data_IF_215728106805
#
_entry.id   IF_215728106805
#
_cell.length_a   1.000
_cell.length_b   1.000
_cell.length_c   1.000
_cell.angle_alpha   90.00
_cell.angle_beta   90.00
_cell.angle_gamma   90.00
#
_symmetry.space_group_name_H-M   'P 1'
#
loop_
_entity.id
_entity.type
_entity.pdbx_description
1 polymer ?
#
# COMPACT_ATOMS: atom_id res chain seq x y z
N UNK A 1 93.63 6.37 -31.83
CA UNK A 1 91.62 5.98 -32.16
C UNK A 1 90.91 6.43 -31.41
N UNK A 2 90.69 7.27 -31.35
CA UNK A 2 89.50 8.26 -30.32
C UNK A 2 88.45 8.99 -30.88
N UNK A 3 86.95 8.04 -30.35
CA UNK A 3 86.23 8.56 -30.91
C UNK A 3 85.29 9.64 -29.49
N UNK A 4 85.05 10.76 -30.44
CA UNK A 4 83.91 11.62 -29.35
C UNK A 4 82.88 11.12 -28.85
N UNK A 5 82.59 11.41 -27.90
CA UNK A 5 81.10 10.85 -26.95
C UNK A 5 80.16 12.15 -27.11
N UNK A 6 79.06 12.63 -28.31
CA UNK A 6 78.25 13.30 -28.23
C UNK A 6 76.96 13.15 -27.29
N UNK A 7 77.25 14.58 -27.05
CA UNK A 7 76.53 15.09 -25.21
C UNK A 7 74.73 15.32 -26.02
N UNK A 8 73.99 14.60 -25.86
CA UNK A 8 72.81 14.61 -26.07
C UNK A 8 71.76 15.41 -24.83
N UNK A 9 71.53 16.74 -24.86
CA UNK A 9 70.75 17.59 -24.04
C UNK A 9 69.50 17.64 -24.22
N UNK A 10 69.17 16.68 -23.78
CA UNK A 10 67.66 16.42 -23.30
C UNK A 10 66.31 17.69 -23.00
N UNK A 11 65.93 18.91 -23.47
CA UNK A 11 65.71 19.86 -22.53
C UNK A 11 64.05 19.17 -22.43
N UNK A 12 63.92 18.89 -21.05
CA UNK A 12 62.51 18.25 -20.70
C UNK A 12 61.89 19.77 -20.69
N UNK A 13 60.31 20.01 -21.38
CA UNK A 13 60.00 20.98 -20.84
C UNK A 13 58.60 20.57 -20.15
N UNK A 14 58.13 21.43 -19.01
CA UNK A 14 57.82 20.98 -18.17
C UNK A 14 56.26 21.23 -18.18
N UNK A 15 55.01 20.98 -18.46
CA UNK A 15 53.58 21.71 -18.80
C UNK A 15 53.07 21.62 -17.64
N UNK A 16 52.98 22.51 -17.06
CA UNK A 16 52.32 22.68 -15.77
C UNK A 16 50.67 22.62 -16.42
N UNK A 17 49.95 21.73 -16.28
CA UNK A 17 48.59 21.84 -16.61
C UNK A 17 48.13 22.30 -15.46
N UNK A 18 47.30 23.54 -14.97
CA UNK A 18 47.02 23.79 -14.15
C UNK A 18 45.40 23.64 -13.97
N UNK A 19 44.93 22.42 -13.68
CA UNK A 19 44.09 21.84 -13.17
C UNK A 19 42.49 22.38 -12.97
N UNK A 20 42.23 23.52 -13.36
CA UNK A 20 40.73 24.45 -12.74
C UNK A 20 40.36 23.10 -12.55
N UNK A 21 40.12 22.84 -11.25
CA UNK A 21 39.14 22.14 -10.71
C UNK A 21 37.62 22.71 -10.19
N UNK A 22 37.31 22.60 -11.61
CA UNK A 22 35.58 23.15 -11.48
C UNK A 22 35.10 21.98 -9.87
N UNK A 23 34.80 22.78 -8.72
CA UNK A 23 34.05 22.12 -7.85
C UNK A 23 33.02 21.45 -8.31
N UNK A 24 32.78 20.05 -8.21
CA UNK A 24 31.74 19.84 -8.63
C UNK A 24 30.52 20.22 -8.04
N UNK A 25 29.80 21.19 -8.59
CA UNK A 25 28.82 21.45 -7.46
C UNK A 25 27.85 20.07 -7.58
N UNK A 26 27.82 19.60 -6.48
CA UNK A 26 27.43 18.83 -6.19
C UNK A 26 25.41 19.06 -6.60
N UNK A 27 24.79 18.17 -7.24
CA UNK A 27 23.97 18.74 -7.95
C UNK A 27 22.71 18.45 -6.37
N UNK A 28 21.90 19.78 -6.14
CA UNK A 28 21.20 20.45 -5.17
C UNK A 28 20.58 19.07 -5.14
N UNK A 29 20.08 17.80 -4.43
CA UNK A 29 19.33 17.11 -4.31
C UNK A 29 18.08 16.89 -3.44
N UNK A 30 16.99 16.83 -3.35
CA UNK A 30 15.69 16.03 -2.68
C UNK A 30 16.02 14.82 -1.86
N UNK A 31 16.10 14.86 -0.77
CA UNK A 31 16.87 13.54 -0.39
C UNK A 31 15.27 12.87 0.54
N UNK A 32 14.75 11.34 -0.15
CA UNK A 32 13.16 11.07 0.18
C UNK A 32 13.48 9.87 1.18
N UNK A 33 13.48 9.97 2.26
CA UNK A 33 13.78 8.11 3.22
C UNK A 33 12.54 7.35 2.52
N UNK A 34 12.79 6.45 1.88
CA UNK A 34 11.33 5.59 2.02
C UNK A 34 11.98 3.89 3.20
N UNK A 35 10.87 4.20 4.08
CA UNK A 35 11.01 3.39 5.65
C UNK A 35 10.21 2.47 4.92
N UNK A 36 10.06 1.07 5.74
CA UNK A 36 9.40 -0.22 5.99
C UNK A 36 10.04 -1.14 5.72
N UNK A 37 9.30 -2.31 5.89
CA UNK A 37 9.82 -3.84 6.23
C UNK A 37 10.36 -4.47 5.21
N UNK A 38 11.90 -4.22 4.61
CA UNK A 38 12.65 -3.97 3.01
C UNK A 38 12.67 -5.31 2.69
N UNK A 39 12.45 -6.50 4.00
CA UNK A 39 12.56 -8.06 3.36
C UNK A 39 11.36 -8.49 3.11
N UNK A 40 10.28 -7.29 3.71
CA UNK A 40 9.00 -8.27 3.28
C UNK A 40 8.11 -7.87 1.90
N UNK A 41 7.09 -8.26 1.24
CA UNK A 41 6.12 -7.90 0.15
C UNK A 41 6.68 -6.59 0.12
N UNK A 42 5.59 -6.23 1.75
CA UNK A 42 4.83 -4.69 1.77
C UNK A 42 5.82 -3.76 1.65
N UNK A 43 7.37 -3.36 2.13
CA UNK A 43 8.41 -2.97 2.02
C UNK A 43 9.12 -2.94 0.61
N UNK A 44 8.96 -4.10 -0.14
CA UNK A 44 9.64 -4.39 -1.53
C UNK A 44 8.68 -3.10 -2.55
N UNK A 45 7.10 -3.13 -2.11
CA UNK A 45 6.18 -2.86 -2.90
C UNK A 45 6.57 -0.50 -2.50
N UNK A 46 6.90 -0.43 -1.24
CA UNK A 46 7.53 1.01 -1.21
C UNK A 46 8.42 1.46 -1.74
N UNK A 47 9.78 0.47 -1.76
CA UNK A 47 10.49 0.61 -2.87
C UNK A 47 10.41 0.71 -4.17
N UNK A 48 9.73 -0.28 -4.84
CA UNK A 48 9.30 -0.14 -6.19
C UNK A 48 8.53 1.06 -6.61
N UNK A 49 7.55 1.28 -5.62
CA UNK A 49 6.71 2.93 -6.07
C UNK A 49 7.45 3.88 -6.02
N UNK A 50 8.75 4.05 -5.07
CA UNK A 50 9.27 5.09 -4.74
C UNK A 50 10.63 5.17 -5.93
N UNK A 51 10.82 4.30 -6.58
CA UNK A 51 11.70 4.18 -7.84
C UNK A 51 10.90 4.65 -8.94
N UNK A 52 9.82 4.10 -9.54
CA UNK A 52 9.21 4.60 -10.19
C UNK A 52 8.56 6.33 -10.03
N UNK A 53 8.90 6.59 -8.74
CA UNK A 53 8.16 8.07 -8.96
C UNK A 53 9.97 8.75 -9.04
N UNK A 54 10.88 8.44 -8.51
CA UNK A 54 12.09 9.13 -8.65
C UNK A 54 12.46 9.56 -10.33
N UNK A 55 12.09 8.17 -11.24
CA UNK A 55 12.65 7.65 -12.45
C UNK A 55 11.81 8.97 -13.15
N UNK A 56 10.56 8.87 -13.25
CA UNK A 56 9.61 10.10 -13.56
C UNK A 56 9.97 10.97 -13.61
N UNK A 57 10.33 11.98 -12.41
CA UNK A 57 10.43 13.35 -11.82
C UNK A 57 11.64 13.29 -12.52
N UNK A 58 13.05 12.41 -12.23
CA UNK A 58 14.48 13.09 -12.86
C UNK A 58 14.84 12.67 -14.11
N UNK A 59 13.81 11.70 -15.10
CA UNK A 59 13.89 11.62 -16.32
C UNK A 59 13.09 13.11 -16.90
N UNK A 60 12.16 13.76 -16.35
CA UNK A 60 11.54 15.17 -17.18
C UNK A 60 12.46 16.04 -16.45
N UNK A 61 13.85 15.86 -16.19
CA UNK A 61 14.64 16.79 -15.43
C UNK A 61 14.87 17.52 -13.87
N UNK A 62 13.79 16.81 -13.19
CA UNK A 62 13.99 17.38 -11.48
C UNK A 62 12.83 18.04 -11.30
N UNK A 63 12.80 18.48 -9.87
CA UNK A 63 11.63 19.33 -9.53
C UNK A 63 12.22 20.95 -9.50
N UNK A 64 11.80 21.51 -10.30
CA UNK A 64 11.75 23.18 -9.96
C UNK A 64 11.85 23.57 -8.62
N UNK A 65 12.87 24.01 -7.62
CA UNK A 65 12.49 24.99 -6.36
C UNK A 65 13.07 26.30 -7.08
N UNK A 66 12.33 27.17 -6.55
CA UNK A 66 13.17 28.72 -6.53
C UNK A 66 13.59 28.66 -8.13
N UNK A 67 14.67 29.06 -8.61
CA UNK A 67 15.51 28.91 -9.86
C UNK A 67 16.47 27.73 -9.69
N UNK A 68 15.90 26.78 -9.35
CA UNK A 68 17.36 25.84 -8.89
C UNK A 68 16.10 24.36 -9.56
N UNK A 69 17.08 23.70 -10.12
CA UNK A 69 16.24 22.04 -10.56
C UNK A 69 16.92 20.80 -9.59
N UNK A 70 16.38 20.24 -8.93
CA UNK A 70 16.37 19.19 -8.14
C UNK A 70 16.49 17.88 -8.75
N UNK A 71 17.20 17.32 -8.36
CA UNK A 71 16.71 15.57 -8.29
C UNK A 71 16.64 15.08 -7.25
N UNK A 72 15.33 13.99 -7.41
CA UNK A 72 15.43 12.86 -6.24
C UNK A 72 16.56 12.07 -5.89
N UNK A 73 16.80 12.37 -4.96
CA UNK A 73 17.38 10.76 -4.34
C UNK A 73 16.53 10.35 -2.95
N UNK A 74 16.90 8.91 -3.25
CA UNK A 74 15.94 7.89 -2.55
C UNK A 74 17.32 7.25 -1.11
N UNK A 75 16.86 7.09 0.07
CA UNK A 75 17.64 6.72 1.00
C UNK A 75 16.59 5.36 1.29
N UNK A 76 17.04 4.16 0.82
CA UNK A 76 16.30 3.05 1.33
C UNK A 76 16.67 2.54 2.75
N UNK A 77 15.66 2.14 3.59
CA UNK A 77 15.84 2.14 4.93
C UNK A 77 14.76 0.66 5.44
N UNK A 78 15.52 -0.25 6.23
CA UNK A 78 14.28 -1.20 6.52
C UNK A 78 14.30 -1.42 7.81
N UNK A 79 13.07 -0.88 8.03
CA UNK A 79 12.65 -0.80 9.35
C UNK A 79 12.64 -1.88 10.20
N UNK A 80 12.82 -3.30 9.98
CA UNK A 80 12.41 -4.57 10.53
C UNK A 80 11.18 -4.80 11.51
N UNK A 81 9.81 -3.76 10.71
CA UNK A 81 9.39 -3.18 11.79
C UNK A 81 8.37 -5.11 12.12
N UNK A 82 8.30 -5.85 11.55
CA UNK A 82 7.70 -6.93 12.00
C UNK A 82 8.03 -7.74 12.96
N UNK A 83 9.90 -7.67 13.15
CA UNK A 83 10.32 -7.97 14.27
C UNK A 83 10.82 -7.60 15.40
N UNK A 84 11.07 -6.13 15.37
CA UNK A 84 11.66 -4.98 16.33
C UNK A 84 11.30 -3.61 16.26
N UNK A 85 10.25 -3.48 17.18
CA UNK A 85 10.02 -2.33 17.65
C UNK A 85 11.44 -1.13 17.61
N UNK A 86 12.24 -1.54 18.33
CA UNK A 86 13.63 -0.60 18.42
C UNK A 86 14.20 -0.52 17.10
N UNK A 87 14.39 -1.87 16.43
CA UNK A 87 14.78 -1.41 14.82
C UNK A 87 14.22 -0.32 14.25
N UNK A 88 12.44 -0.50 13.91
CA UNK A 88 11.95 0.49 13.31
C UNK A 88 12.47 2.02 13.56
N UNK A 89 12.19 2.38 15.37
CA UNK A 89 12.55 3.97 15.94
C UNK A 89 13.83 4.14 15.34
N UNK A 90 15.11 3.12 15.42
CA UNK A 90 16.24 3.76 15.39
C UNK A 90 16.58 3.74 13.85
N UNK A 91 15.39 3.06 12.54
CA UNK A 91 15.60 3.17 11.21
C UNK A 91 15.54 4.30 10.92
N UNK A 92 14.22 5.40 11.63
CA UNK A 92 13.96 6.67 11.54
C UNK A 92 14.69 7.43 11.86
N UNK A 93 15.27 7.10 13.14
CA UNK A 93 16.22 8.11 13.78
C UNK A 93 17.55 8.34 12.45
N UNK A 94 17.40 7.16 12.06
CA UNK A 94 19.11 7.08 11.28
C UNK A 94 18.52 8.19 9.81
N UNK A 95 17.64 7.94 9.02
CA UNK A 95 16.98 8.77 8.52
C UNK A 95 17.35 10.24 8.81
N UNK A 96 16.56 10.83 9.87
CA UNK A 96 16.47 12.38 10.34
C UNK A 96 17.81 12.99 10.24
N UNK A 97 18.87 11.85 11.42
CA UNK A 97 20.15 12.85 11.88
C UNK A 97 21.44 12.28 11.19
N UNK A 98 21.25 11.25 10.63
CA UNK A 98 22.80 11.06 9.66
C UNK A 98 22.55 11.15 7.99
N UNK A 99 21.80 10.26 7.93
CA UNK A 99 21.05 11.23 6.21
C UNK A 99 20.54 12.03 6.03
N UNK A 100 19.87 12.45 7.36
CA UNK A 100 19.59 14.37 6.80
C UNK A 100 18.23 14.22 5.45
N UNK A 101 17.33 13.48 5.71
CA UNK A 101 16.54 13.57 4.61
C UNK A 101 15.33 14.49 4.77
N UNK A 102 14.99 15.26 3.38
CA UNK A 102 13.79 16.58 3.27
C UNK A 102 12.56 15.79 3.67
N UNK A 103 12.64 14.64 3.59
CA UNK A 103 11.15 13.67 3.63
C UNK A 103 11.50 12.54 4.01
N UNK A 104 10.09 12.06 4.21
CA UNK A 104 9.85 10.55 4.74
C UNK A 104 8.59 9.67 3.91
N UNK A 105 8.75 8.56 3.37
CA UNK A 105 7.62 7.94 3.09
C UNK A 105 7.80 6.71 2.89
N UNK A 106 6.45 5.73 3.63
CA UNK A 106 6.17 4.41 3.80
C UNK A 106 5.99 4.28 5.48
N UNK A 107 6.40 3.11 5.81
CA UNK A 107 5.78 2.59 7.47
C UNK A 107 4.56 1.88 7.03
N UNK A 108 4.47 0.94 7.81
CA UNK A 108 3.79 -0.21 7.53
C UNK A 108 2.83 -0.55 8.91
N UNK A 109 3.41 -0.98 10.08
CA UNK A 109 3.09 -2.16 11.03
C UNK A 109 2.68 -0.68 12.10
N UNK A 110 1.34 -0.76 12.18
CA UNK A 110 0.34 0.70 13.01
C UNK A 110 1.67 1.18 14.54
N UNK A 111 2.10 -0.34 15.32
CA UNK A 111 2.71 -0.08 15.87
C UNK A 111 4.09 0.59 16.05
N UNK A 112 4.24 0.54 15.01
CA UNK A 112 5.83 1.18 14.60
C UNK A 112 5.83 2.65 14.06
N UNK A 113 4.37 2.48 13.38
CA UNK A 113 4.13 3.99 12.88
C UNK A 113 4.39 4.95 13.84
N UNK A 114 2.95 4.63 14.84
CA UNK A 114 3.48 5.60 15.85
C UNK A 114 4.98 6.22 16.14
N UNK A 115 5.60 4.93 16.74
CA UNK A 115 6.81 5.73 17.03
C UNK A 115 7.89 6.41 16.16
N UNK A 116 7.83 5.97 15.09
CA UNK A 116 8.23 6.52 14.10
C UNK A 116 7.67 7.98 13.34
N UNK A 117 6.19 8.00 13.81
CA UNK A 117 5.75 9.19 13.59
C UNK A 117 6.00 10.41 14.80
N UNK A 118 6.15 10.05 16.07
CA UNK A 118 6.52 10.83 17.07
C UNK A 118 8.06 11.20 16.82
N UNK A 119 9.03 10.60 15.96
CA UNK A 119 10.50 10.71 15.86
C UNK A 119 10.65 12.09 14.97
N UNK A 120 9.45 11.44 13.67
CA UNK A 120 9.58 12.46 12.24
C UNK A 120 8.88 13.63 13.22
N UNK A 121 7.93 13.70 13.65
CA UNK A 121 7.08 15.35 13.69
C UNK A 121 8.04 15.89 14.80
N UNK A 122 8.84 15.31 16.04
CA UNK A 122 10.34 15.93 16.83
C UNK A 122 11.21 16.87 16.35
N UNK A 123 11.70 16.04 14.86
CA UNK A 123 11.99 16.67 13.66
C UNK A 123 11.53 17.53 12.89
N UNK A 124 10.40 17.41 13.07
CA UNK A 124 9.59 18.66 11.77
C UNK A 124 9.63 18.12 9.83
N UNK A 125 9.81 16.90 10.12
CA UNK A 125 9.84 16.65 8.40
C UNK A 125 8.77 15.64 8.30
N UNK A 126 7.94 16.06 7.21
CA UNK A 126 6.89 15.73 6.48
C UNK A 126 7.36 14.07 6.18
N UNK A 127 6.06 13.34 7.05
CA UNK A 127 5.96 11.83 6.80
C UNK A 127 4.93 11.52 5.97
N UNK A 128 4.71 11.21 5.22
CA UNK A 128 3.76 10.44 4.15
C UNK A 128 3.36 9.06 4.25
N UNK A 129 2.94 8.73 5.37
CA UNK A 129 2.33 7.07 5.59
C UNK A 129 1.51 6.56 4.33
N UNK A 130 2.53 4.93 4.14
CA UNK A 130 2.04 4.55 3.05
C UNK A 130 1.47 2.84 3.33
N UNK A 131 1.27 2.82 4.40
CA UNK A 131 0.98 1.42 4.80
C UNK A 131 0.04 0.91 6.48
N UNK A 132 0.24 1.69 7.24
CA UNK A 132 -0.40 1.81 8.97
C UNK A 132 -1.78 2.02 8.24
N UNK A 133 -2.87 1.85 8.44
CA UNK A 133 -4.50 2.14 8.52
C UNK A 133 -4.90 2.37 9.84
N UNK A 134 -4.40 2.36 11.16
CA UNK A 134 -5.81 3.58 12.41
C UNK A 134 -5.59 4.36 11.71
N UNK A 135 -7.14 4.54 12.33
CA UNK A 135 -7.93 5.94 12.32
C UNK A 135 -6.52 6.96 13.27
N UNK A 136 -6.45 6.61 14.31
CA UNK A 136 -5.53 7.60 15.16
C UNK A 136 -4.03 8.33 14.72
N UNK A 137 -3.91 7.67 14.35
CA UNK A 137 -2.60 8.50 13.46
C UNK A 137 -3.25 9.78 12.74
N UNK A 138 -4.34 9.84 12.29
CA UNK A 138 -4.27 10.79 11.53
C UNK A 138 -5.27 12.07 12.85
N UNK A 139 -5.48 11.06 13.62
CA UNK A 139 -6.86 11.66 14.73
C UNK A 139 -5.58 12.83 15.82
N UNK A 140 -4.77 12.18 15.71
CA UNK A 140 -2.89 12.85 16.65
C UNK A 140 -3.06 14.35 15.55
N UNK A 141 -3.56 14.31 14.15
CA UNK A 141 -3.04 15.78 13.72
C UNK A 141 -4.00 16.86 14.11
N UNK A 142 -5.53 15.97 14.51
CA UNK A 142 -6.59 17.13 15.05
C UNK A 142 -6.34 17.48 16.42
N UNK A 143 -5.83 16.75 17.45
CA UNK A 143 -5.95 16.50 18.88
C UNK A 143 -4.54 17.55 19.23
N UNK A 144 -3.15 17.54 18.18
CA UNK A 144 -2.14 18.54 18.28
C UNK A 144 -1.28 18.67 16.92
N UNK A 145 -2.00 19.86 16.39
CA UNK A 145 -2.22 20.30 14.89
C UNK A 145 -0.30 20.63 15.06
N UNK A 146 -0.38 21.57 15.97
CA UNK A 146 1.13 21.80 15.97
C UNK A 146 2.29 20.98 15.64
N UNK A 147 1.91 20.15 16.75
CA UNK A 147 3.03 18.57 16.81
C UNK A 147 2.83 17.91 15.39
N UNK A 148 1.89 17.39 15.19
CA UNK A 148 1.36 16.22 14.00
C UNK A 148 1.27 16.83 12.88
N UNK A 149 1.12 18.06 12.88
CA UNK A 149 0.73 18.69 11.20
C UNK A 149 1.78 18.37 9.44
N UNK A 150 2.73 17.40 10.06
CA UNK A 150 4.12 16.79 8.98
C UNK A 150 3.49 15.77 8.74
N UNK A 151 2.35 14.72 9.27
CA UNK A 151 1.80 13.80 9.37
C UNK A 151 0.75 14.04 8.01
N UNK A 152 1.17 12.88 6.99
CA UNK A 152 -0.41 12.61 6.19
C UNK A 152 -0.53 11.23 5.54
N UNK A 153 -1.62 10.88 5.77
CA UNK A 153 -1.56 9.34 5.13
C UNK A 153 -2.19 9.00 3.55
N UNK A 154 -1.39 8.02 2.56
CA UNK A 154 -1.64 8.14 1.44
C UNK A 154 -2.57 6.76 1.44
N UNK A 155 -2.05 5.97 1.97
CA UNK A 155 -2.73 4.75 1.38
C UNK A 155 -2.23 3.39 2.99
N UNK A 156 -2.91 3.01 3.16
CA UNK A 156 -4.69 2.49 2.76
C UNK A 156 -4.89 3.71 3.07
N UNK A 157 -6.87 3.70 3.32
CA UNK A 157 -7.35 4.35 3.76
C UNK A 157 -7.58 4.25 5.37
N UNK A 158 -7.83 4.74 6.10
CA UNK A 158 -8.19 4.01 7.63
C UNK A 158 -8.77 3.21 7.69
N UNK A 159 -8.61 2.45 9.12
CA UNK A 159 -9.62 1.00 9.35
C UNK A 159 -11.10 0.22 9.39
N UNK A 160 -11.94 2.61 9.43
CA UNK A 160 -12.85 2.57 9.30
C UNK A 160 -13.64 2.20 8.29
N UNK A 161 -13.22 2.88 6.72
CA UNK A 161 -12.96 3.02 5.69
C UNK A 161 -12.67 1.62 5.27
N UNK A 162 -11.49 1.11 5.85
CA UNK A 162 -11.41 -0.11 5.42
C UNK A 162 -12.56 -1.79 5.44
N UNK A 163 -12.92 -1.15 7.17
CA UNK A 163 -14.67 -1.91 7.27
C UNK A 163 -15.57 -1.82 6.73
N UNK A 164 -15.74 -0.27 6.12
CA UNK A 164 -16.77 -0.24 5.18
C UNK A 164 -16.96 -1.00 3.70
N UNK A 165 -15.62 -1.25 3.69
CA UNK A 165 -15.34 -1.35 1.94
C UNK A 165 -15.20 -3.07 2.13
N UNK A 166 -14.93 -3.34 3.20
CA UNK A 166 -15.29 -5.22 3.82
C UNK A 166 -16.63 -5.15 3.73
N UNK A 167 -17.53 -4.46 4.29
CA UNK A 167 -18.92 -4.62 4.52
C UNK A 167 -20.02 -4.52 3.14
N UNK A 168 -19.26 -3.31 2.23
CA UNK A 168 -19.94 -3.01 1.04
C UNK A 168 -19.84 -4.88 0.47
N UNK A 169 -18.34 -5.36 0.53
CA UNK A 169 -18.09 -6.54 -0.34
C UNK A 169 -18.42 -7.52 0.01
N UNK A 170 -19.06 -7.99 1.44
CA UNK A 170 -19.79 -8.81 2.24
C UNK A 170 -21.42 -8.70 1.68
N UNK A 171 -22.34 -7.47 1.13
CA UNK A 171 -23.26 -7.47 0.89
C UNK A 171 -23.19 -7.59 -0.49
N UNK A 172 -22.54 -7.62 -1.35
CA UNK A 172 -22.57 -7.81 -3.04
C UNK A 172 -22.43 -9.31 -3.08
N UNK A 173 -21.37 -9.67 -2.43
CA UNK A 173 -21.04 -11.71 -2.23
C UNK A 173 -22.11 -12.14 -1.77
N UNK A 174 -22.98 -11.51 -0.88
CA UNK A 174 -23.91 -12.13 -0.11
C UNK A 174 -25.50 -11.99 -1.35
N UNK A 175 -25.36 -10.90 -1.89
CA UNK A 175 -26.61 -10.86 -2.86
C UNK A 175 -26.07 -12.17 -4.28
N UNK A 176 -25.19 -12.03 -4.43
CA UNK A 176 -24.48 -13.39 -5.38
C UNK A 176 -25.15 -14.68 -4.65
N UNK A 177 -25.01 -15.06 -3.83
CA UNK A 177 -24.82 -15.99 -2.71
C UNK A 177 -26.66 -16.39 -3.33
N UNK A 178 -27.48 -15.68 -2.94
CA UNK A 178 -28.92 -15.40 -2.81
C UNK A 178 -29.13 -16.15 -4.10
N UNK A 179 -28.63 -15.63 -5.13
CA UNK A 179 -28.82 -15.14 -6.74
C UNK A 179 -28.55 -16.85 -6.85
N UNK A 180 -27.41 -16.62 -6.55
CA UNK A 180 -26.70 -18.25 -7.40
C UNK A 180 -27.05 -19.49 -6.55
N UNK A 181 -27.59 -19.67 -5.44
CA UNK A 181 -27.41 -21.12 -4.59
C UNK A 181 -28.81 -21.18 -3.75
N UNK A 182 -29.72 -19.46 -3.47
CA UNK A 182 -31.13 -19.73 -2.87
C UNK A 182 -30.24 -19.38 -1.41
N UNK A 183 -29.92 -19.20 -0.44
CA UNK A 183 -29.23 -18.85 0.46
C UNK A 183 -29.44 -17.49 1.04
N UNK A 184 -30.68 -17.77 1.81
CA UNK A 184 -31.48 -16.21 1.82
C UNK A 184 -30.45 -15.28 3.13
N UNK A 185 -30.30 -15.56 3.82
CA UNK A 185 -28.94 -15.45 5.55
C UNK A 185 -27.78 -16.07 5.06
N UNK A 186 -26.60 -15.92 4.11
CA UNK A 186 -25.26 -16.32 4.19
C UNK A 186 -24.74 -15.93 5.95
N UNK A 187 -23.95 -16.85 6.69
CA UNK A 187 -23.27 -17.09 7.83
C UNK A 187 -22.04 -16.55 7.49
N UNK A 188 -21.38 -15.69 8.15
CA UNK A 188 -20.07 -14.88 8.22
C UNK A 188 -19.23 -15.44 9.00
N UNK A 189 -18.13 -16.36 8.76
CA UNK A 189 -17.04 -16.23 10.05
C UNK A 189 -16.10 -15.18 10.08
N UNK A 190 -15.69 -14.46 11.18
CA UNK A 190 -15.25 -13.09 11.07
C UNK A 190 -13.99 -13.86 11.50
N UNK A 191 -12.34 -14.09 11.10
CA UNK A 191 -11.66 -14.31 10.37
C UNK A 191 -10.41 -13.28 10.89
N UNK A 192 -9.65 -12.71 11.82
CA UNK A 192 -8.68 -11.75 12.08
C UNK A 192 -7.54 -12.22 12.35
N UNK A 193 -6.45 -11.56 12.35
CA UNK A 193 -5.06 -12.11 13.15
C UNK A 193 -4.91 -11.49 14.33
N UNK A 194 -4.36 -11.64 15.36
CA UNK A 194 -4.23 -10.75 16.45
C UNK A 194 -2.85 -9.37 15.84
N UNK A 195 -3.42 -8.66 15.62
CA UNK A 195 -2.72 -7.34 14.99
C UNK A 195 -3.50 -5.84 16.04
N UNK A 196 -2.83 -5.07 16.35
CA UNK A 196 -3.63 -3.86 16.73
C UNK A 196 -4.86 -3.43 15.84
N UNK A 197 -4.55 -2.89 14.74
CA UNK A 197 -5.03 -2.58 13.74
C UNK A 197 -6.73 -3.28 13.52
N UNK A 198 -6.82 -4.85 13.79
CA UNK A 198 -7.76 -5.76 13.48
C UNK A 198 -8.92 -5.54 14.71
N UNK A 199 -8.64 -5.17 16.04
CA UNK A 199 -9.47 -5.36 17.00
C UNK A 199 -10.69 -4.22 16.56
N UNK A 200 -10.61 -2.92 16.29
CA UNK A 200 -11.67 -2.01 15.70
C UNK A 200 -12.79 -3.02 14.62
N UNK A 201 -11.98 -3.19 13.83
CA UNK A 201 -12.14 -3.91 12.66
C UNK A 201 -13.54 -5.38 13.04
N UNK A 202 -13.00 -5.89 13.76
CA UNK A 202 -13.60 -6.89 14.55
C UNK A 202 -14.75 -6.63 15.03
N UNK A 203 -14.54 -5.91 15.94
CA UNK A 203 -15.83 -5.41 16.63
C UNK A 203 -16.83 -4.81 15.62
N UNK A 204 -16.35 -3.80 15.08
CA UNK A 204 -17.64 -3.25 13.94
C UNK A 204 -17.87 -4.72 12.99
N UNK A 205 -17.56 -5.41 12.46
CA UNK A 205 -17.82 -6.82 11.77
C UNK A 205 -19.02 -7.25 12.86
N UNK A 206 -18.93 -7.62 13.88
CA UNK A 206 -20.04 -8.33 14.19
C UNK A 206 -21.31 -7.26 14.64
N UNK A 207 -21.03 -6.13 14.72
CA UNK A 207 -22.16 -5.02 15.00
C UNK A 207 -22.75 -4.85 13.42
N UNK A 208 -22.35 -4.84 12.77
CA UNK A 208 -22.57 -4.56 11.09
C UNK A 208 -23.07 -5.64 9.84
N UNK A 209 -22.41 -6.85 10.21
CA UNK A 209 -23.37 -8.40 9.63
C UNK A 209 -24.39 -8.42 9.98
N UNK A 210 -24.92 -8.11 10.72
CA UNK A 210 -26.85 -8.37 10.88
C UNK A 210 -27.59 -6.99 10.09
N UNK A 211 -26.96 -6.11 10.34
CA UNK A 211 -27.76 -4.97 9.65
C UNK A 211 -27.70 -5.19 7.81
N UNK A 212 -26.84 -6.16 7.52
CA UNK A 212 -26.73 -6.82 5.76
C UNK A 212 -27.47 -8.17 5.49
N UNK A 213 -28.37 -8.39 6.00
CA UNK A 213 -29.17 -9.35 6.32
C UNK A 213 -28.38 -10.82 6.05
N UNK A 214 -27.52 -10.66 6.76
CA UNK A 214 -26.11 -11.68 6.85
C UNK A 214 -26.25 -11.73 8.28
N UNK A 215 -25.65 -13.06 8.41
CA UNK A 215 -25.79 -13.43 10.28
C UNK A 215 -24.29 -13.78 10.90
N UNK A 216 -23.81 -13.36 11.77
CA UNK A 216 -22.10 -14.25 12.13
C UNK A 216 -22.40 -15.14 12.80
N UNK A 217 -21.15 -16.05 12.29
CA UNK A 217 -21.25 -17.56 12.54
C UNK A 217 -20.08 -17.89 13.67
N UNK A 218 -19.54 -16.62 14.28
CA UNK A 218 -18.81 -16.68 15.39
C UNK A 218 -17.00 -15.70 14.77
N UNK A 219 -16.20 -15.91 15.75
CA UNK A 219 -14.89 -14.92 15.94
C UNK A 219 -13.90 -15.72 16.07
N UNK A 220 -12.70 -15.85 15.28
CA UNK A 220 -11.45 -16.42 15.17
C UNK A 220 -10.48 -15.67 15.19
N UNK A 221 -9.15 -15.69 15.96
CA UNK A 221 -7.96 -14.84 15.65
C UNK A 221 -7.14 -15.90 15.82
N UNK A 222 -6.31 -16.16 14.62
CA UNK A 222 -5.24 -17.02 14.52
C UNK A 222 -3.56 -15.96 14.88
N UNK A 223 -2.89 -16.68 14.79
CA UNK A 223 -1.91 -15.55 15.00
C UNK A 223 -1.10 -15.16 13.72
N UNK A 224 -0.31 -14.13 13.59
CA UNK A 224 -0.20 -13.70 12.19
C UNK A 224 0.42 -14.50 11.58
N UNK A 225 0.99 -15.50 12.63
CA UNK A 225 2.46 -16.29 11.88
C UNK A 225 1.99 -17.47 11.67
N UNK A 226 0.72 -18.27 11.91
CA UNK A 226 0.00 -19.63 11.94
C UNK A 226 0.24 -20.18 10.78
N UNK A 227 1.01 -21.22 11.07
CA UNK A 227 1.44 -22.48 9.99
C UNK A 227 0.46 -23.18 9.71
N UNK A 228 -0.20 -23.55 10.67
CA UNK A 228 -1.90 -24.62 10.58
C UNK A 228 -2.87 -23.45 10.78
N UNK A 229 -4.00 -23.67 10.73
CA UNK A 229 -5.28 -23.13 11.15
C UNK A 229 -6.73 -24.01 10.92
N UNK A 230 -5.79 -25.59 10.90
CA UNK A 230 -7.04 -26.48 10.80
C UNK A 230 -8.22 -26.37 11.80
N UNK A 231 -7.58 -26.02 13.35
CA UNK A 231 -9.00 -26.24 14.36
C UNK A 231 -9.48 -24.96 13.73
N UNK A 232 -9.18 -23.62 13.63
CA UNK A 232 -9.98 -22.62 13.17
C UNK A 232 -10.98 -23.40 11.87
N UNK A 233 -10.06 -23.73 11.02
CA UNK A 233 -11.40 -24.09 10.02
C UNK A 233 -12.31 -24.71 10.37
N UNK A 234 -11.78 -26.14 10.88
CA UNK A 234 -13.30 -27.13 11.68
C UNK A 234 -13.85 -26.66 12.35
N UNK A 235 -13.94 -25.54 13.14
CA UNK A 235 -14.72 -24.67 14.28
C UNK A 235 -15.39 -24.25 13.06
N UNK A 236 -14.94 -23.58 12.08
CA UNK A 236 -15.90 -22.65 11.17
C UNK A 236 -16.91 -23.39 9.79
N UNK A 237 -16.74 -24.74 9.92
CA UNK A 237 -17.13 -25.78 9.14
C UNK A 237 -18.30 -26.31 9.91
N UNK A 238 -17.93 -26.48 11.11
CA UNK A 238 -19.45 -27.04 12.33
C UNK A 238 -20.69 -25.82 12.50
N UNK A 239 -19.94 -24.68 12.05
CA UNK A 239 -20.68 -23.38 12.57
C UNK A 239 -21.36 -23.17 10.76
N UNK A 240 -21.14 -23.95 9.79
CA UNK A 240 -22.35 -23.92 8.66
C UNK A 240 -22.20 -22.32 8.07
N UNK A 241 -20.96 -21.82 8.39
CA UNK A 241 -20.15 -20.45 7.52
C UNK A 241 -20.08 -20.16 5.84
N UNK A 242 -20.81 -19.79 5.45
CA UNK A 242 -20.56 -19.91 4.01
C UNK A 242 -19.77 -18.54 3.80
N UNK A 243 -19.42 -17.92 4.10
CA UNK A 243 -18.35 -16.59 3.96
C UNK A 243 -17.52 -16.56 5.46
N UNK A 244 -16.26 -16.60 4.88
CA UNK A 244 -15.21 -16.42 5.78
C UNK A 244 -14.61 -14.05 5.47
N UNK A 245 -14.53 -14.13 6.55
CA UNK A 245 -14.27 -12.55 6.62
C UNK A 245 -12.88 -12.54 6.97
N UNK A 246 -11.97 -12.26 6.26
CA UNK A 246 -10.64 -11.82 6.40
C UNK A 246 -10.49 -11.07 6.68
N UNK A 247 -9.45 -10.82 7.79
CA UNK A 247 -8.50 -9.41 8.11
C UNK A 247 -7.15 -9.54 8.18
N UNK A 248 -6.54 -10.16 7.33
CA UNK A 248 -5.20 -10.66 7.21
C UNK A 248 -4.24 -9.26 6.71
N UNK A 249 -2.82 -9.06 8.05
CA UNK A 249 -1.97 -8.62 6.98
C UNK A 249 -0.10 -9.55 6.64
N UNK A 250 -0.58 -10.29 7.29
CA UNK A 250 0.90 -11.29 7.65
C UNK A 250 0.50 -12.58 7.05
N UNK A 251 1.73 -13.42 6.83
CA UNK A 251 1.76 -14.60 6.44
C UNK A 251 0.85 -15.62 6.85
N UNK A 252 -0.34 -15.57 8.00
CA UNK A 252 -1.42 -16.42 8.03
C UNK A 252 -2.14 -16.61 6.87
N UNK A 253 -2.66 -15.25 6.22
CA UNK A 253 -3.19 -15.16 5.43
C UNK A 253 -2.88 -16.11 4.23
N UNK A 254 -2.08 -16.26 3.89
CA UNK A 254 -1.33 -17.52 2.81
C UNK A 254 -1.72 -19.10 3.51
N UNK A 255 -1.34 -19.11 4.44
CA UNK A 255 -1.79 -20.78 5.20
C UNK A 255 -3.42 -20.84 5.52
N UNK A 256 -3.95 -19.80 5.49
CA UNK A 256 -5.69 -20.06 5.57
C UNK A 256 -6.15 -20.11 4.45
N UNK A 257 -5.82 -19.49 2.97
CA UNK A 257 -6.08 -19.55 1.96
C UNK A 257 -5.66 -20.92 1.38
N UNK A 258 -4.45 -20.82 1.13
CA UNK A 258 -3.99 -22.85 0.86
C UNK A 258 -5.25 -23.81 1.56
N UNK A 259 -4.91 -23.80 2.88
CA UNK A 259 -5.87 -25.02 3.68
C UNK A 259 -7.32 -25.11 3.18
N UNK A 260 -7.28 -24.05 3.42
CA UNK A 260 -9.31 -23.80 2.57
C UNK A 260 -9.29 -24.83 1.77
N UNK A 261 -8.32 -24.42 0.39
CA UNK A 261 -8.28 -24.65 -1.16
C UNK A 261 -8.22 -26.11 -0.89
N UNK A 262 -7.28 -26.78 -0.01
CA UNK A 262 -6.79 -27.93 -0.22
C UNK A 262 -7.87 -28.99 0.22
N UNK A 263 -8.83 -28.33 0.98
CA UNK A 263 -9.73 -28.84 1.82
C UNK A 263 -11.04 -28.62 1.46
N UNK A 264 -10.92 -27.75 0.58
CA UNK A 264 -12.19 -27.85 -0.41
C UNK A 264 -13.48 -27.39 0.41
N UNK A 265 -13.11 -26.30 1.58
CA UNK A 265 -14.16 -26.46 1.98
C UNK A 265 -14.93 -24.98 1.41
N UNK A 266 -16.65 -25.25 1.73
CA UNK A 266 -17.04 -24.72 1.23
C UNK A 266 -17.60 -23.05 1.75
N UNK A 267 -16.35 -22.15 1.37
CA UNK A 267 -16.59 -20.84 2.14
C UNK A 267 -16.48 -20.26 1.31
N UNK A 268 -16.77 -18.90 0.51
CA UNK A 268 -16.84 -17.56 -0.09
C UNK A 268 -15.10 -16.76 0.85
N UNK A 269 -14.20 -16.48 0.45
CA UNK A 269 -13.01 -15.91 1.01
C UNK A 269 -13.46 -14.03 0.73
N UNK A 270 -13.26 -13.59 1.77
CA UNK A 270 -13.83 -11.81 1.04
C UNK A 270 -13.13 -10.99 2.27
N UNK A 271 -12.66 -10.39 1.95
CA UNK A 271 -12.04 -9.38 2.83
C UNK A 271 -10.87 -8.74 2.90
N UNK A 272 -9.84 -8.85 3.71
CA UNK A 272 -8.75 -8.09 3.86
C UNK A 272 -7.49 -9.03 4.08
N UNK A 273 -6.81 -9.41 2.40
CA UNK A 273 -5.74 -10.43 2.85
C UNK A 273 -4.76 -9.97 2.16
N UNK A 274 -3.32 -8.94 2.65
CA UNK A 274 -2.48 -8.66 2.24
C UNK A 274 -1.63 -9.22 1.27
N UNK A 275 -1.32 -10.52 1.45
CA UNK A 275 -0.73 -11.23 0.70
C UNK A 275 -0.88 -11.44 -0.03
N UNK A 276 -2.78 -12.24 -0.37
CA UNK A 276 -3.14 -11.91 -1.81
C UNK A 276 -3.22 -11.04 -2.46
N UNK A 277 -2.56 -9.43 -2.07
CA UNK A 277 -2.46 -8.74 -3.39
C UNK A 277 -1.44 -9.00 -3.99
N UNK A 278 -0.09 -9.85 -3.92
CA UNK A 278 1.15 -9.55 -4.61
C UNK A 278 0.86 -11.25 -6.22
N UNK A 279 1.54 -11.14 -6.91
CA UNK A 279 1.79 -12.78 -7.84
C UNK A 279 2.30 -13.81 -7.23
N UNK A 280 3.38 -13.41 -6.14
CA UNK A 280 3.72 -14.73 -5.28
C UNK A 280 2.88 -15.59 -4.68
N UNK A 281 1.15 -14.82 -4.25
CA UNK A 281 0.63 -15.61 -3.60
C UNK A 281 0.11 -17.15 -3.63
N UNK A 282 -0.25 -16.99 -5.61
CA UNK A 282 -0.31 -18.19 -6.53
C UNK A 282 0.18 -19.14 -6.45
N UNK A 283 1.78 -19.38 -6.27
CA UNK A 283 2.74 -20.05 -5.78
C UNK A 283 2.85 -20.43 -4.58
N UNK A 284 2.81 -19.39 -3.38
CA UNK A 284 2.56 -19.50 -2.07
C UNK A 284 1.77 -20.76 -1.45
N UNK A 285 0.65 -20.46 -1.94
CA UNK A 285 -0.51 -21.48 -1.91
C UNK A 285 -0.61 -22.76 -2.74
N UNK A 286 0.50 -22.92 -3.88
CA UNK A 286 0.35 -24.03 -4.51
C UNK A 286 -0.99 -24.59 -5.33
N UNK A 287 -1.33 -22.96 -6.25
CA UNK A 287 -2.63 -22.81 -6.81
C UNK A 287 -3.81 -22.85 -5.83
N UNK A 288 -3.65 -22.94 -4.88
CA UNK A 288 -4.65 -23.30 -3.67
C UNK A 288 -5.79 -22.00 -3.23
N UNK A 289 -5.07 -20.86 -3.85
CA UNK A 289 -5.60 -19.35 -3.41
C UNK A 289 -6.79 -18.96 -4.43
N UNK A 290 -7.10 -19.87 -5.46
CA UNK A 290 -8.08 -19.55 -6.25
C UNK A 290 -9.32 -19.07 -5.84
N UNK A 291 -10.13 -18.10 -6.00
CA UNK A 291 -11.57 -17.57 -5.60
C UNK A 291 -11.19 -16.82 -4.59
N UNK A 292 -10.20 -16.56 -3.62
CA UNK A 292 -9.85 -15.76 -2.98
C UNK A 292 -10.11 -14.08 -2.80
N UNK A 293 -10.74 -13.60 -2.74
CA UNK A 293 -10.97 -12.19 -2.65
C UNK A 293 -10.48 -11.44 -1.48
N UNK A 294 -10.16 -10.62 -2.05
CA UNK A 294 -9.27 -9.40 -1.61
C UNK A 294 -9.21 -7.80 -1.41
N UNK A 295 -9.02 -6.75 -1.21
CA UNK A 295 -8.92 -5.39 -1.32
C UNK A 295 -7.77 -5.18 -1.66
N UNK A 296 -7.29 -4.39 -3.56
CA UNK A 296 -6.31 -3.97 -3.36
C UNK A 296 -6.21 -2.60 -4.13
N UNK A 297 -5.52 -1.74 -4.41
CA UNK A 297 -5.84 -0.34 -4.98
C UNK A 297 -5.21 -0.63 -6.70
N UNK A 298 -4.59 -1.52 -7.07
CA UNK A 298 -4.71 -2.36 -8.05
C UNK A 298 -5.10 -3.36 -8.86
N UNK A 299 -5.10 -3.56 -9.75
CA UNK A 299 -5.50 -4.61 -10.92
C UNK A 299 -5.39 -4.67 -11.86
N UNK A 300 -4.54 -6.12 -12.87
CA UNK A 300 -4.44 -5.78 -14.67
C UNK A 300 -5.62 -5.70 -15.07
N UNK A 301 -5.53 -4.70 -15.90
CA UNK A 301 -6.37 -3.94 -17.09
C UNK A 301 -7.58 -3.24 -16.34
N UNK A 302 -7.42 -2.79 -14.84
CA UNK A 302 -8.93 -1.88 -14.28
C UNK A 302 -8.38 -0.40 -14.49
N UNK A 303 -9.20 0.57 -14.65
CA UNK A 303 -8.63 1.71 -14.54
C UNK A 303 -9.61 2.71 -13.92
N UNK A 304 -9.20 3.11 -13.11
CA UNK A 304 -9.31 4.54 -12.27
C UNK A 304 -9.73 5.12 -13.11
N UNK A 305 -8.52 6.08 -13.66
CA UNK A 305 -8.63 6.88 -15.03
C UNK A 305 -7.62 6.92 -16.00
N UNK A 306 -7.25 7.62 -16.38
CA UNK A 306 -5.99 7.82 -17.58
C UNK A 306 -4.58 7.62 -16.96
N UNK A 307 -4.42 7.81 -15.54
CA UNK A 307 -3.06 7.49 -15.30
C UNK A 307 -2.76 6.23 -14.80
N UNK A 308 -3.77 5.42 -14.62
CA UNK A 308 -3.78 4.26 -13.45
C UNK A 308 -3.01 3.46 -14.63
N UNK A 309 -3.32 2.92 -15.71
CA UNK A 309 -2.82 2.26 -16.38
C UNK A 309 -1.20 1.78 -17.21
N UNK A 310 -1.06 3.52 -17.32
CA UNK A 310 -0.06 3.76 -17.72
C UNK A 310 0.88 3.49 -16.36
N UNK A 311 0.94 3.47 -15.36
CA UNK A 311 1.67 3.21 -14.22
C UNK A 311 1.82 1.48 -13.85
N UNK A 312 0.45 1.39 -13.98
CA UNK A 312 0.30 -0.55 -14.06
C UNK A 312 1.16 -1.14 -14.37
N UNK A 313 1.04 -0.83 -15.82
CA UNK A 313 1.57 -1.57 -16.71
C UNK A 313 3.20 -1.21 -16.78
N UNK A 314 3.53 0.07 -16.59
CA UNK A 314 5.30 0.21 -16.30
C UNK A 314 5.81 -0.29 -15.32
N UNK A 315 4.68 -0.75 -14.20
CA UNK A 315 5.37 -1.27 -13.27
C UNK A 315 5.44 -2.53 -13.14
N UNK A 316 4.36 -3.48 -13.93
CA UNK A 316 4.20 -5.00 -14.61
C UNK A 316 5.59 -4.87 -15.17
N UNK A 317 5.92 -4.18 -16.33
CA UNK A 317 7.01 -4.53 -17.41
C UNK A 317 8.18 -4.46 -16.15
N UNK A 318 8.42 -3.82 -15.45
CA UNK A 318 9.56 -3.59 -14.53
C UNK A 318 10.16 -4.81 -13.56
N UNK A 319 8.59 -5.32 -12.68
CA UNK A 319 8.93 -5.66 -11.58
C UNK A 319 8.26 -7.05 -12.05
N UNK A 320 7.76 -6.93 -12.73
CA UNK A 320 6.94 -8.88 -12.77
C UNK A 320 5.77 -9.02 -12.52
N UNK A 321 4.98 -7.85 -11.46
CA UNK A 321 3.94 -7.87 -10.89
C UNK A 321 3.34 -7.08 -10.48
N UNK A 322 1.69 -7.14 -10.25
CA UNK A 322 0.70 -5.56 -9.96
C UNK A 322 1.21 -5.50 -8.73
N UNK A 323 1.40 -3.85 -8.96
CA UNK A 323 1.91 -3.14 -7.09
C UNK A 323 0.74 -3.18 -6.54
N UNK A 324 0.94 -3.72 -5.08
CA UNK A 324 0.24 -3.46 -4.02
C UNK A 324 -0.07 -2.26 -3.79
N UNK A 325 -1.20 -1.91 -2.85
CA UNK A 325 -1.27 -0.44 -2.15
C UNK A 325 -0.04 0.28 -2.00
N UNK A 326 0.99 -0.71 -0.63
CA UNK A 326 2.13 0.15 -0.46
C UNK A 326 3.40 0.91 -2.00
N UNK A 327 2.56 0.60 -3.06
CA UNK A 327 3.51 1.03 -4.12
C UNK A 327 3.22 2.50 -4.34
N UNK A 328 1.82 2.55 -3.40
CA UNK A 328 1.27 4.42 -3.85
C UNK A 328 2.48 5.31 -2.92
N UNK A 329 3.59 4.71 -2.64
CA UNK A 329 5.09 5.72 -2.37
C UNK A 329 5.43 6.45 -3.55
N UNK A 330 4.88 5.61 -4.98
CA UNK A 330 4.54 6.79 -5.95
C UNK A 330 4.11 8.18 -6.35
N UNK A 331 2.42 7.66 -5.63
CA UNK A 331 1.91 9.04 -5.67
C UNK A 331 2.01 10.01 -4.21
N UNK A 332 3.01 9.49 -3.68
CA UNK A 332 3.32 10.32 -2.48
C UNK A 332 4.55 11.12 -2.55
N UNK A 333 5.65 10.57 -3.49
CA UNK A 333 6.49 11.50 -4.30
C UNK A 333 6.57 12.20 -5.08
N UNK A 334 5.25 12.04 -5.77
CA UNK A 334 5.09 12.96 -7.10
C UNK A 334 3.99 14.18 -6.61
N UNK A 335 3.54 13.79 -5.10
CA UNK A 335 2.63 14.72 -4.24
C UNK A 335 3.73 15.57 -3.89
N UNK A 336 5.04 15.20 -3.60
CA UNK A 336 5.90 15.79 -2.48
C UNK A 336 6.59 16.82 -3.35
N UNK A 337 7.10 16.44 -4.23
CA UNK A 337 7.64 17.09 -5.45
C UNK A 337 6.94 18.54 -5.78
N UNK A 338 5.60 18.18 -6.38
CA UNK A 338 4.96 19.01 -7.00
C UNK A 338 4.46 20.15 -6.02
N UNK A 339 4.25 19.76 -4.69
CA UNK A 339 4.11 20.69 -3.55
C UNK A 339 5.22 21.62 -3.15
N UNK A 340 6.53 20.78 -3.46
CA UNK A 340 7.94 21.39 -3.35
C UNK A 340 8.34 22.63 -4.34
N UNK A 341 7.82 22.10 -5.50
CA UNK A 341 7.68 23.12 -6.34
C UNK A 341 6.41 24.11 -6.24
N UNK A 342 5.48 24.14 -5.69
CA UNK A 342 4.43 25.05 -5.85
C UNK A 342 4.88 26.24 -4.31
N UNK A 343 5.40 25.34 -3.45
CA UNK A 343 6.37 26.26 -2.39
C UNK A 343 7.23 26.70 -2.51
N UNK A 344 8.07 26.81 -3.90
CA UNK A 344 9.22 26.98 -4.26
C UNK A 344 10.19 26.73 -3.33
N UNK A 345 9.93 25.92 -1.97
CA UNK A 345 10.79 25.70 -1.11
C UNK A 345 11.04 23.98 -0.81
N UNK A 346 11.63 23.71 -0.03
CA UNK A 346 11.97 22.15 0.96
C UNK A 346 11.51 22.54 2.32
N UNK A 347 11.35 23.74 3.00
CA UNK A 347 10.24 24.19 3.96
C UNK A 347 9.36 23.25 4.40
N UNK A 348 9.31 22.14 5.70
CA UNK A 348 7.84 21.55 5.72
C UNK A 348 6.91 22.11 6.30
N UNK A 349 6.90 23.11 6.67
CA UNK A 349 5.37 24.18 6.86
C UNK A 349 5.14 24.40 5.62
N UNK A 350 5.92 25.31 4.81
CA UNK A 350 5.51 26.02 3.17
C UNK A 350 4.66 24.43 2.49
N UNK A 351 5.13 23.18 2.50
CA UNK A 351 5.31 22.16 1.89
C UNK A 351 3.16 21.81 2.38
N UNK A 352 3.32 21.31 3.85
CA UNK A 352 2.11 21.51 4.70
C UNK A 352 0.94 22.00 4.15
N UNK A 353 1.00 23.48 3.93
CA UNK A 353 0.34 24.24 3.43
C UNK A 353 -0.40 24.04 1.72
N UNK A 354 0.66 23.28 1.40
CA UNK A 354 0.53 22.77 -0.15
C UNK A 354 -0.31 21.33 -0.07
N UNK A 355 -0.15 20.86 0.67
CA UNK A 355 -0.50 19.45 0.87
C UNK A 355 -2.25 19.60 1.49
N UNK A 356 -2.49 20.36 2.30
CA UNK A 356 -3.68 20.84 2.45
C UNK A 356 -4.35 21.05 1.75
N UNK A 357 -4.19 22.11 0.76
CA UNK A 357 -4.93 22.41 -0.81
C UNK A 357 -4.70 21.58 -1.67
N UNK A 358 -4.16 19.64 -1.46
CA UNK A 358 -4.15 18.84 -2.11
C UNK A 358 -5.32 18.57 -2.52
N UNK A 359 -5.75 18.38 -4.31
CA UNK A 359 -7.17 18.04 -4.45
C UNK A 359 -6.48 17.78 -6.42
N UNK A 360 -5.92 16.40 -6.85
CA UNK A 360 -5.77 15.88 -7.79
C UNK A 360 -6.20 14.77 -8.03
N UNK A 361 -6.48 14.09 -9.46
CA UNK A 361 -6.09 13.00 -9.58
C UNK A 361 -4.74 12.05 -9.52
N UNK A 362 -4.66 10.92 -9.32
CA UNK A 362 -3.98 9.93 -8.85
C UNK A 362 -3.93 8.69 -9.60
N UNK A 363 -2.69 8.01 -9.63
CA UNK A 363 -2.69 6.29 -10.37
C UNK A 363 -4.27 5.68 -9.83
N UNK A 364 -4.46 6.14 -8.64
CA UNK A 364 -5.41 5.22 -7.46
C UNK A 364 -6.41 5.92 -7.35
N UNK A 365 -6.74 6.66 -7.82
CA UNK A 365 -8.43 7.47 -7.66
C UNK A 365 -7.76 9.23 -7.59
N UNK A 366 -8.71 9.94 -6.85
CA UNK A 366 -8.72 11.69 -6.73
C UNK A 366 -8.20 11.61 -5.52
N UNK A 367 -6.81 11.98 -4.50
CA UNK A 367 -6.39 12.32 -3.79
C UNK A 367 -7.32 13.94 -3.28
N UNK A 368 -7.37 13.77 -1.91
CA UNK A 368 -7.87 14.99 -1.59
C UNK A 368 -7.48 14.68 0.22
N UNK A 369 -7.30 15.24 1.00
CA UNK A 369 -6.88 15.58 2.15
C UNK A 369 -7.88 15.90 3.63
N UNK A 370 -8.62 15.19 4.26
CA UNK A 370 -9.53 16.04 5.26
C UNK A 370 -8.80 17.08 6.13
N UNK A 371 -9.64 17.52 7.40
CA UNK A 371 -8.70 18.37 8.38
C UNK A 371 -7.56 17.72 9.61
N UNK A 372 -7.57 16.50 8.79
CA UNK A 372 -7.24 15.44 9.91
C UNK A 372 -5.86 14.56 8.80
N UNK A 373 -5.36 14.93 7.82
CA UNK A 373 -4.81 14.72 7.06
C UNK A 373 -5.04 13.50 6.35
N UNK A 374 -6.26 12.97 6.88
CA UNK A 374 -6.69 11.91 6.43
C UNK A 374 -7.14 11.50 5.03
N UNK A 375 -7.14 10.60 3.46
CA UNK A 375 -7.59 10.69 2.43
C UNK A 375 -9.23 10.75 2.72
N UNK A 376 -9.66 11.71 1.97
CA UNK A 376 -11.29 11.51 1.33
C UNK A 376 -11.47 9.78 0.90
N UNK A 377 -12.25 9.33 1.65
CA UNK A 377 -12.78 8.32 1.26
C UNK A 377 -14.18 7.86 0.08
N UNK A 378 -14.30 7.24 -0.73
CA UNK A 378 -15.60 7.19 -1.24
C UNK A 378 -15.67 7.62 -2.61
N UNK A 379 -16.92 7.76 -3.65
CA UNK A 379 -17.00 7.95 -4.98
C UNK A 379 -16.53 9.25 -5.26
N UNK A 380 -16.41 9.24 -6.55
CA UNK A 380 -14.96 10.55 -7.13
C UNK A 380 -13.64 10.90 -6.23
N UNK A 381 -13.62 10.37 -5.23
CA UNK A 381 -12.08 10.24 -4.43
C UNK A 381 -11.59 8.76 -4.63
N UNK A 382 -10.72 8.06 -3.16
CA UNK A 382 -10.47 7.02 -3.38
C UNK A 382 -11.54 5.96 -3.09
N UNK A 383 -11.51 4.54 -3.60
CA UNK A 383 -12.49 3.55 -3.27
C UNK A 383 -11.83 2.28 -3.20
N UNK A 384 -10.30 2.20 -3.75
CA UNK A 384 -9.99 0.30 -3.33
C UNK A 384 -10.91 -0.22 -4.90
N UNK A 385 -10.09 -1.57 -4.52
CA UNK A 385 -10.77 -2.20 -5.69
C UNK A 385 -10.61 -3.40 -4.80
N UNK A 386 -12.20 -4.09 -4.74
CA UNK A 386 -12.06 -5.96 -4.66
C UNK A 386 -11.61 -6.72 -5.82
N UNK A 387 -10.31 -7.38 -5.58
CA UNK A 387 -9.87 -8.28 -6.75
C UNK A 387 -9.94 -9.47 -6.00
N UNK A 388 -10.05 -10.77 -7.18
CA UNK A 388 -10.31 -12.10 -6.79
C UNK A 388 -9.09 -12.59 -7.69
N UNK A 389 -8.76 -13.59 -7.68
CA UNK A 389 -7.70 -14.59 -7.73
C UNK A 389 -8.68 -15.39 -8.73
N UNK A 390 -8.39 -15.39 -10.09
CA UNK A 390 -9.22 -16.64 -10.74
C UNK A 390 -8.00 -16.90 -12.26
N UNK A 391 -8.40 -18.21 -12.18
CA UNK A 391 -7.88 -19.10 -12.63
C UNK A 391 -5.97 -18.53 -12.85
N UNK A 392 -5.61 -18.35 -11.88
CA UNK A 392 -4.20 -18.18 -11.43
C UNK A 392 -3.88 -16.63 -11.93
N UNK A 393 -4.57 -15.65 -11.89
CA UNK A 393 -4.64 -14.03 -12.25
C UNK A 393 -5.40 -13.20 -11.79
N UNK A 394 -4.56 -12.30 -10.60
CA UNK A 394 -5.31 -11.49 -9.39
C UNK A 394 -6.45 -10.41 -10.67
N UNK A 395 -7.68 -10.26 -10.53
CA UNK A 395 -8.46 -10.04 -11.66
C UNK A 395 -9.88 -8.60 -10.82
N UNK A 396 -10.03 -7.33 -11.31
CA UNK A 396 -10.79 -6.76 -10.22
C UNK A 396 -12.24 -6.99 -10.83
N UNK A 397 -12.92 -7.05 -9.54
CA UNK A 397 -14.45 -7.80 -9.79
C UNK A 397 -15.30 -6.69 -8.92
N UNK A 398 -14.78 -5.98 -8.39
CA UNK A 398 -15.52 -4.83 -7.89
C UNK A 398 -14.86 -3.15 -7.97
N UNK A 399 -15.32 -2.04 -8.17
CA UNK A 399 -16.79 -2.14 -8.37
C UNK A 399 -17.25 -2.00 -9.72
N UNK A 400 -18.51 -3.25 -9.79
CA UNK A 400 -19.86 -3.78 -10.73
C UNK A 400 -20.80 -3.29 -10.31
N UNK A 401 -21.24 -2.22 -11.30
CA UNK A 401 -22.61 -2.02 -10.86
C UNK A 401 -22.83 -1.55 -9.37
N UNK A 402 -22.20 -0.59 -8.58
CA UNK A 402 -22.19 -0.36 -7.60
C UNK A 402 -22.78 1.34 -7.38
N UNK A 403 -23.53 1.05 -6.22
CA UNK A 403 -24.25 2.71 -6.23
C UNK A 403 -23.82 2.88 -4.47
N UNK A 404 -22.77 4.27 -4.09
CA UNK A 404 -22.88 4.66 -3.18
C UNK A 404 -23.78 4.49 -2.14
N UNK A 405 -25.33 5.06 -2.58
CA UNK A 405 -26.70 5.20 -2.40
C UNK A 405 -27.58 5.29 -3.50
N UNK A 406 -29.24 4.65 -3.17
CA UNK A 406 -29.72 4.55 -4.13
C UNK A 406 -29.92 5.57 -5.53
N UNK A 407 -29.61 6.38 -5.15
CA UNK A 407 -29.25 7.57 -6.57
C UNK A 407 -28.61 8.17 -6.84
N UNK A 408 -27.41 7.76 -5.99
CA UNK A 408 -25.89 7.85 -6.05
C UNK A 408 -25.80 7.01 -8.17
N UNK A 409 -24.72 7.91 -8.79
CA UNK A 409 -24.38 7.20 -10.06
C UNK A 409 -23.49 6.02 -9.83
N UNK A 410 -24.35 4.94 -10.68
CA UNK A 410 -23.79 3.39 -10.57
C UNK A 410 -21.94 4.07 -11.30
N UNK A 411 -21.38 3.11 -10.19
CA UNK A 411 -19.69 2.80 -10.62
C UNK A 411 -19.51 1.75 -11.11
N UNK A 412 -18.57 1.21 -12.77
CA UNK A 412 -18.24 0.50 -13.00
C UNK A 412 -16.40 0.61 -13.62
N UNK A 413 -15.94 0.29 -12.94
CA UNK A 413 -14.41 0.27 -13.67
C UNK A 413 -14.38 -0.21 -14.65
N UNK A 414 -13.32 0.27 -15.84
CA UNK A 414 -13.29 -0.25 -16.92
C UNK A 414 -11.77 -1.88 -16.34
N UNK A 415 -12.28 -2.82 -17.07
CA UNK A 415 -11.27 -3.87 -17.04
C UNK A 415 -11.79 -5.05 -15.79
N UNK A 416 -12.89 -4.33 -15.02
CA UNK A 416 -13.70 -5.51 -13.63
C UNK A 416 -14.32 -6.23 -14.47
N UNK A 417 -14.33 -7.80 -13.95
CA UNK A 417 -15.10 -8.48 -14.63
C UNK A 417 -15.90 -9.63 -13.30
N UNK A 418 -16.78 -10.28 -13.86
CA UNK A 418 -17.64 -10.92 -12.60
C UNK A 418 -17.07 -11.57 -11.16
N UNK A 419 -17.27 -11.43 -10.41
CA UNK A 419 -16.72 -12.34 -9.27
C UNK A 419 -17.46 -13.89 -9.38
N UNK A 420 -16.61 -14.55 -9.03
CA UNK A 420 -16.93 -16.10 -8.60
C UNK A 420 -17.20 -16.80 -7.50
N UNK A 421 -18.09 -17.35 -7.36
CA UNK A 421 -17.70 -18.60 -5.97
C UNK A 421 -17.48 -19.43 -6.45
N UNK A 422 -16.57 -20.28 -5.72
CA UNK A 422 -15.47 -21.94 -5.50
C UNK A 422 -16.99 -22.26 -6.09
N UNK A 423 -16.48 -23.52 -7.09
CA UNK A 423 -17.24 -24.69 -7.89
C UNK A 423 -17.47 -25.71 -6.56
N UNK A 424 -17.23 -26.32 -5.52
CA UNK A 424 -16.86 -26.71 -4.66
C UNK A 424 -18.75 -26.69 -3.64
N UNK A 425 -18.75 -24.88 -3.36
CA UNK A 425 -19.55 -24.52 -2.45
C UNK A 425 -20.96 -24.35 -3.48
N UNK A 426 -20.18 -24.09 -4.57
CA UNK A 426 -22.19 -24.06 -5.84
C UNK A 426 -22.48 -25.55 -5.96
N UNK A 427 -21.65 -26.45 -5.67
CA UNK A 427 -21.68 -27.94 -5.77
C UNK A 427 -22.74 -28.28 -4.54
N UNK A 428 -22.23 -27.95 -3.39
CA UNK A 428 -22.74 -28.12 -1.92
C UNK A 428 -24.28 -27.76 -1.95
N UNK A 429 -24.36 -26.31 -2.31
CA UNK A 429 -25.50 -25.30 -1.83
C UNK A 429 -26.35 -25.36 -3.12
N UNK A 430 -25.95 -25.68 -4.48
CA UNK A 430 -27.31 -25.67 -4.86
C UNK A 430 -27.79 -26.93 -5.02
N UNK A 431 -29.09 -26.54 -4.97
CA UNK A 431 -30.39 -27.75 -4.78
C UNK A 431 -30.45 -27.92 -6.44
#
# INVERSE_FOLDING_TARGET
MKRPMILMTALMAFLLVMGIGFPALGADTIKIGVIGPMQFVQGKHHWNGALMARDEINSAGGVKIGDKKMKIELVKTDSNEFLSMTDATNAMELLLTREKVNFVVGGFRTEAVFSMQDIAMDYKTIFLGCGAATKELCDRVGEDYNRYKYWFRITPFNNIFLAKTNFIHLATVGAIMRKAVGIQAPRVAIVGEKQAWVEAMVKASEATIPKLGLEVAGVWRPSQTATDVTAELSAIQRENAHIVLTIFSATVGVTFAKQIGELKIPVAQVGINVEAQKEGFWEATGGMGNYVMTMNTYARGVEYNELTKPFVDGYIKRFGEVPAYTADTHAAILMLAECAKRAGSLDSDKIVSELEKWDAKGTSGRFKFNKDHDPVWGPGYLTSLGVQWQDGKLVGVWPNHWKATPEAPEITYKGIVPYKLPPWFIEKYKK
#
